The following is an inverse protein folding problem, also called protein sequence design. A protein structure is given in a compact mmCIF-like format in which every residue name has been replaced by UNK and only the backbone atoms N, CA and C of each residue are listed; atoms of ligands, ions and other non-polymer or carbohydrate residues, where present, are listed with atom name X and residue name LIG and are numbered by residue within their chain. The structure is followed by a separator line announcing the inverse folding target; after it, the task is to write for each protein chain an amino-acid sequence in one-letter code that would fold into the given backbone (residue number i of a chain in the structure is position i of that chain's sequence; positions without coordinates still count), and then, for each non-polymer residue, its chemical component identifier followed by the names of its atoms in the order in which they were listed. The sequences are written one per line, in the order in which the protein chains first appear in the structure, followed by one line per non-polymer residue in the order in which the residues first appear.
data_IF_328688444709
#
_entry.id   IF_328688444709
#
_cell.length_a   1.000
_cell.length_b   1.000
_cell.length_c   1.000
_cell.angle_alpha   90.00
_cell.angle_beta   90.00
_cell.angle_gamma   90.00
#
_symmetry.space_group_name_H-M   'P 1'
#
loop_
_entity.id
_entity.type
_entity.pdbx_description
1 polymer ?
#
# COMPACT_ATOMS: atom_id res chain seq x y z
N UNK A 1 19.90 20.17 -4.61
CA UNK A 1 19.66 20.80 -2.99
C UNK A 1 18.38 20.43 -3.25
N UNK A 2 17.86 20.06 -1.94
CA UNK A 2 16.48 19.83 -1.66
C UNK A 2 15.64 21.38 -1.32
N UNK A 3 14.46 21.25 -2.34
CA UNK A 3 13.52 22.32 -2.59
C UNK A 3 12.62 22.56 -1.42
N UNK A 4 12.64 23.72 -0.95
CA UNK A 4 11.72 23.96 0.54
C UNK A 4 10.47 24.65 0.50
N UNK A 5 9.10 24.06 0.31
CA UNK A 5 8.22 24.97 -0.32
C UNK A 5 7.46 25.05 1.24
N UNK A 6 6.81 26.35 1.40
CA UNK A 6 5.98 27.05 2.93
C UNK A 6 5.03 26.35 2.10
N UNK A 7 3.89 25.67 2.85
CA UNK A 7 2.24 25.70 2.85
C UNK A 7 1.64 26.44 4.02
N UNK A 8 0.44 26.92 3.60
CA UNK A 8 -0.42 27.54 4.73
C UNK A 8 -1.41 26.34 4.99
N UNK A 9 -1.83 26.38 5.95
CA UNK A 9 -2.68 25.07 6.38
C UNK A 9 -3.61 26.16 7.61
N UNK A 10 -4.72 25.39 7.43
CA UNK A 10 -5.92 25.79 8.81
C UNK A 10 -5.40 25.29 9.54
N UNK A 11 -6.07 26.58 10.96
CA UNK A 11 -5.37 26.28 12.72
C UNK A 11 -5.44 25.07 13.42
N UNK A 12 -6.99 24.93 12.80
CA UNK A 12 -7.38 23.11 13.40
C UNK A 12 -6.54 22.03 12.73
N UNK A 13 -6.40 21.97 11.34
CA UNK A 13 -6.05 21.27 10.45
C UNK A 13 -4.20 21.01 11.08
N UNK A 14 -3.56 22.14 11.67
CA UNK A 14 -2.15 22.13 12.15
C UNK A 14 -2.05 21.48 13.51
N UNK A 15 -3.28 22.40 14.18
CA UNK A 15 -3.34 21.50 15.20
C UNK A 15 -3.69 19.66 15.09
N UNK A 16 -4.65 19.12 14.50
CA UNK A 16 -4.17 17.94 14.40
C UNK A 16 -3.11 17.34 13.63
N UNK A 17 -2.69 17.83 12.94
CA UNK A 17 -1.07 17.52 12.74
C UNK A 17 -0.27 17.69 13.82
N UNK A 18 -0.41 18.32 14.47
CA UNK A 18 0.48 18.12 16.39
C UNK A 18 -0.19 16.84 16.70
N UNK A 19 -1.49 16.26 16.66
CA UNK A 19 -1.54 15.33 17.62
C UNK A 19 -1.38 13.72 16.96
N UNK A 20 -1.09 14.21 15.71
CA UNK A 20 -0.77 13.03 14.67
C UNK A 20 0.94 12.95 14.36
N UNK A 21 1.82 13.35 14.76
CA UNK A 21 3.13 13.61 14.47
C UNK A 21 3.85 13.36 16.15
N UNK A 22 4.55 12.52 15.68
CA UNK A 22 5.13 11.47 17.09
C UNK A 22 6.26 12.35 17.40
N UNK A 23 6.18 12.45 18.91
CA UNK A 23 7.15 13.36 19.82
C UNK A 23 8.57 13.75 19.08
N UNK A 24 9.12 13.03 18.12
CA UNK A 24 10.64 13.55 17.59
C UNK A 24 10.23 13.93 15.98
N UNK A 25 9.55 13.28 15.54
CA UNK A 25 8.95 13.91 14.09
C UNK A 25 9.33 15.24 13.59
N UNK A 26 9.58 15.62 12.63
CA UNK A 26 9.53 16.77 11.80
C UNK A 26 8.39 16.80 11.01
N UNK A 27 8.03 18.09 10.89
CA UNK A 27 6.38 18.33 10.23
C UNK A 27 6.63 17.71 8.66
N UNK A 28 7.82 17.51 8.33
CA UNK A 28 8.11 17.57 6.84
C UNK A 28 7.70 16.07 6.45
N UNK A 29 8.47 15.03 7.54
CA UNK A 29 8.67 13.78 7.73
C UNK A 29 7.14 12.85 7.83
N UNK A 30 6.59 13.51 8.90
CA UNK A 30 4.82 13.49 9.58
C UNK A 30 3.82 13.71 8.14
N UNK A 31 4.21 14.42 7.39
CA UNK A 31 3.44 14.86 5.89
C UNK A 31 3.95 13.62 4.98
N UNK A 32 5.09 13.73 4.82
CA UNK A 32 5.56 12.40 3.68
C UNK A 32 4.95 11.07 4.10
N UNK A 33 5.06 10.88 5.38
CA UNK A 33 4.08 9.45 5.96
C UNK A 33 2.69 9.50 5.78
N UNK A 34 2.00 10.24 6.40
CA UNK A 34 0.41 10.31 6.35
C UNK A 34 0.29 10.25 4.34
N UNK A 35 1.04 11.21 3.45
CA UNK A 35 1.16 11.23 1.99
C UNK A 35 1.19 9.56 1.80
N UNK A 36 2.35 8.60 2.53
CA UNK A 36 2.36 7.35 1.78
C UNK A 36 1.24 6.37 2.58
N UNK A 37 0.86 6.89 3.83
CA UNK A 37 -0.15 6.37 4.71
C UNK A 37 -1.45 6.47 3.35
N UNK A 38 -2.21 7.52 2.88
CA UNK A 38 -2.92 7.91 1.79
C UNK A 38 -2.86 7.55 0.52
N UNK A 39 -1.83 7.22 0.13
CA UNK A 39 -1.17 6.50 -1.37
C UNK A 39 -1.49 5.31 -1.23
N UNK A 40 -1.28 4.12 -0.41
CA UNK A 40 -1.43 3.06 0.53
C UNK A 40 -2.77 2.36 0.98
N UNK A 41 -3.50 3.09 0.83
CA UNK A 41 -4.85 3.42 1.53
C UNK A 41 -5.63 2.07 1.55
N UNK A 42 -5.15 1.48 -0.34
CA UNK A 42 -6.27 0.40 -0.50
C UNK A 42 -4.97 -0.71 -0.90
N UNK A 43 -3.72 -0.43 -0.43
CA UNK A 43 -3.12 -1.63 -0.75
C UNK A 43 -2.77 -2.67 -0.23
N UNK A 44 -3.49 -3.19 0.97
CA UNK A 44 -4.28 -4.37 1.46
C UNK A 44 -4.79 -4.86 0.39
N UNK A 45 -5.87 -4.29 -0.28
CA UNK A 45 -7.18 -4.81 -1.11
C UNK A 45 -6.12 -5.48 -2.02
N UNK A 46 -5.51 -4.59 -2.93
CA UNK A 46 -4.46 -4.81 -3.99
C UNK A 46 -3.84 -5.81 -3.90
N UNK A 47 -3.25 -5.94 -2.92
CA UNK A 47 -2.60 -6.97 -2.22
C UNK A 47 -3.32 -8.66 -2.10
N UNK A 48 -4.33 -8.79 -1.85
CA UNK A 48 -4.98 -9.59 -1.78
C UNK A 48 -5.63 -10.22 -2.94
N UNK A 49 -5.91 -9.18 -4.04
CA UNK A 49 -6.56 -9.38 -5.08
C UNK A 49 -5.58 -9.94 -5.81
N UNK A 50 -4.30 -9.30 -5.77
CA UNK A 50 -2.91 -9.60 -6.25
C UNK A 50 -2.86 -11.09 -5.88
N UNK A 51 -2.99 -11.48 -4.64
CA UNK A 51 -2.23 -13.19 -4.30
C UNK A 51 -3.64 -13.99 -4.81
N UNK A 52 -4.78 -13.62 -4.88
CA UNK A 52 -6.12 -14.26 -4.90
C UNK A 52 -5.57 -14.54 -6.82
N UNK A 53 -5.74 -14.00 -7.59
CA UNK A 53 -5.32 -14.08 -8.62
C UNK A 53 -4.17 -14.61 -9.47
N UNK A 54 -2.66 -14.79 -8.46
CA UNK A 54 -1.96 -15.77 -8.39
C UNK A 54 -2.06 -17.14 -8.11
N UNK A 55 -2.90 -17.57 -7.24
CA UNK A 55 -3.42 -18.58 -6.36
C UNK A 55 -4.28 -19.25 -7.51
N UNK A 56 -5.34 -18.53 -8.35
CA UNK A 56 -5.84 -18.72 -9.40
C UNK A 56 -5.29 -19.42 -10.62
N UNK A 57 -3.94 -18.72 -10.84
CA UNK A 57 -3.50 -18.94 -11.94
C UNK A 57 -2.21 -20.60 -11.80
N UNK A 58 -2.13 -20.33 -10.41
CA UNK A 58 -1.40 -21.70 -9.86
C UNK A 58 -1.88 -23.00 -10.20
N UNK A 59 -3.24 -22.69 -9.56
CA UNK A 59 -4.35 -23.47 -9.72
C UNK A 59 -4.95 -24.42 -10.80
N UNK A 60 -4.87 -23.38 -11.97
CA UNK A 60 -5.17 -23.64 -13.37
C UNK A 60 -4.10 -24.74 -13.69
N UNK A 61 -2.45 -24.13 -13.37
CA UNK A 61 -1.35 -24.58 -13.93
C UNK A 61 -1.84 -26.24 -13.22
N UNK A 62 -1.77 -26.15 -12.26
CA UNK A 62 -1.86 -28.00 -11.76
C UNK A 62 -2.72 -28.78 -12.01
N UNK A 63 -4.38 -28.33 -12.50
CA UNK A 63 -5.02 -29.06 -13.19
C UNK A 63 -4.68 -29.18 -14.51
N UNK A 64 -4.03 -28.54 -15.58
CA UNK A 64 -3.17 -28.73 -16.85
C UNK A 64 -2.53 -30.12 -16.39
N UNK A 65 -1.53 -29.94 -15.35
CA UNK A 65 -0.41 -31.37 -15.22
C UNK A 65 -1.28 -32.02 -15.00
N UNK A 66 -2.47 -32.45 -14.00
CA UNK A 66 -3.16 -33.46 -13.35
C UNK A 66 -4.22 -34.28 -14.81
N UNK A 67 -4.85 -33.42 -15.72
CA UNK A 67 -5.11 -33.73 -16.68
C UNK A 67 -4.17 -34.76 -17.79
N UNK A 68 -2.92 -34.30 -18.03
CA UNK A 68 -2.33 -34.73 -18.71
C UNK A 68 -1.07 -35.88 -18.44
N UNK A 69 -1.33 -35.97 -17.12
CA UNK A 69 -0.55 -37.04 -15.90
C UNK A 69 -1.89 -38.05 -16.22
N UNK A 70 -3.45 -37.99 -16.14
CA UNK A 70 -4.07 -39.04 -16.07
C UNK A 70 -4.41 -39.54 -17.70
N UNK A 71 -3.95 -38.69 -18.33
CA UNK A 71 -3.63 -39.53 -20.15
C UNK A 71 -2.87 -40.05 -20.68
N UNK A 72 -2.18 -40.31 -19.57
CA UNK A 72 -1.17 -41.48 -19.91
C UNK A 72 -1.04 -42.85 -19.31
N UNK A 73 -2.30 -42.76 -19.10
CA UNK A 73 -3.00 -44.41 -18.06
C UNK A 73 -4.04 -44.96 -19.33
#
# INVERSE_FOLDING_TARGET
MSEITTIKLQKSTKSELNHLKLKSESYNSAIKRLISDARNSNLKEDLIEAYKCMGKKDLELLEEWEQASNEVV
#
